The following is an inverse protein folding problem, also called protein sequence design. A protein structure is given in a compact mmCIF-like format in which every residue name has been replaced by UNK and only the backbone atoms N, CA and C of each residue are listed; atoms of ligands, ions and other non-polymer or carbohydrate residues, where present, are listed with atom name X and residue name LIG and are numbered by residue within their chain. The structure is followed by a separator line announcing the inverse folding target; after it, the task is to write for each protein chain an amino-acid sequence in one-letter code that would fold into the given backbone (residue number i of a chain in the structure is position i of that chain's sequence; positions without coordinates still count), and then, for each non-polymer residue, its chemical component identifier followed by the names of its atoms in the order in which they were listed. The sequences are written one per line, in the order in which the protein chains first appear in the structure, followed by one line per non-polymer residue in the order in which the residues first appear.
data_IF_836487614514
#
_entry.id   IF_836487614514
#
_cell.length_a   1.000
_cell.length_b   1.000
_cell.length_c   1.000
_cell.angle_alpha   90.00
_cell.angle_beta   90.00
_cell.angle_gamma   90.00
#
_symmetry.space_group_name_H-M   'P 1'
#
loop_
_entity.id
_entity.type
_entity.pdbx_description
1 polymer ?
#
# COMPACT_ATOMS: atom_id res chain seq x y z
N UNK A 1 6.81 -11.13 -14.74
CA UNK A 1 6.69 -9.48 -14.18
C UNK A 1 5.08 -9.14 -13.72
N UNK A 2 4.09 -9.22 -14.59
CA UNK A 2 3.00 -8.73 -14.75
C UNK A 2 2.15 -9.59 -13.36
N UNK A 3 2.03 -10.80 -13.30
CA UNK A 3 1.60 -11.26 -11.92
C UNK A 3 2.33 -10.50 -10.82
N UNK A 4 3.20 -10.10 -10.90
CA UNK A 4 4.15 -9.60 -9.39
C UNK A 4 3.61 -8.20 -9.13
N UNK A 5 3.29 -7.21 -10.10
CA UNK A 5 2.82 -6.16 -10.47
C UNK A 5 1.81 -6.62 -9.90
N UNK A 6 0.47 -6.49 -10.36
CA UNK A 6 -0.56 -6.74 -9.79
C UNK A 6 -1.27 -7.45 -8.47
N UNK A 7 -0.13 -8.35 -8.18
CA UNK A 7 -0.57 -9.30 -7.22
C UNK A 7 0.29 -8.20 -5.67
N UNK A 8 1.40 -7.47 -6.06
CA UNK A 8 1.85 -6.43 -5.10
C UNK A 8 0.73 -4.96 -5.06
N UNK A 9 -0.33 -4.55 -6.25
CA UNK A 9 -1.38 -4.41 -5.49
C UNK A 9 -2.45 -4.25 -5.04
N UNK A 10 -2.90 -5.60 -5.56
CA UNK A 10 -3.72 -6.56 -4.89
C UNK A 10 -3.41 -6.56 -3.27
N UNK A 11 -2.73 -7.09 -2.70
CA UNK A 11 -1.54 -7.31 -1.47
C UNK A 11 -2.01 -6.02 -0.60
N UNK A 12 -1.43 -4.90 -1.06
CA UNK A 12 -1.87 -3.61 -0.36
C UNK A 12 -3.02 -3.23 -0.49
N UNK A 13 -4.05 -3.41 -1.17
CA UNK A 13 -5.55 -3.18 -0.95
C UNK A 13 -5.91 -4.04 -0.15
N UNK A 14 -5.48 -5.85 -0.51
CA UNK A 14 -6.32 -6.51 0.66
C UNK A 14 -5.89 -5.95 2.20
N UNK A 15 -4.27 -6.28 2.50
CA UNK A 15 -4.21 -5.37 3.84
C UNK A 15 -5.19 -3.85 4.23
N UNK A 16 -5.12 -3.16 3.33
CA UNK A 16 -5.71 -2.04 3.50
C UNK A 16 -7.18 -1.93 3.53
N UNK A 17 -8.12 -3.07 3.22
CA UNK A 17 -9.15 -3.30 3.40
C UNK A 17 -9.52 -4.33 4.44
N UNK A 18 -8.71 -4.85 4.92
CA UNK A 18 -9.14 -6.24 6.33
C UNK A 18 -8.55 -5.23 7.71
N UNK A 19 -8.04 -4.20 7.31
CA UNK A 19 -7.19 -3.33 8.24
C UNK A 19 -8.50 -2.33 8.38
N UNK A 20 -8.89 -1.13 7.54
CA UNK A 20 -10.10 -0.45 7.76
C UNK A 20 -11.08 -0.86 7.92
N UNK A 21 -11.91 -2.09 7.56
CA UNK A 21 -12.97 -2.85 7.72
C UNK A 21 -13.18 -3.01 9.10
N UNK A 22 -11.74 -3.56 9.80
CA UNK A 22 -12.24 -4.25 11.07
C UNK A 22 -11.93 -2.93 12.01
N UNK A 23 -11.11 -1.44 11.99
CA UNK A 23 -10.86 -0.44 12.39
C UNK A 23 -12.14 0.33 12.52
N UNK A 24 -12.32 0.31 11.39
CA UNK A 24 -13.38 1.65 11.12
C UNK A 24 -14.89 1.29 11.37
N UNK A 25 -14.82 0.05 10.90
CA UNK A 25 -16.37 -0.49 9.83
C UNK A 25 -16.30 -1.43 11.22
N UNK A 26 -15.68 -2.15 12.11
CA UNK A 26 -15.99 -3.34 13.21
C UNK A 26 -16.56 -4.33 12.46
N UNK A 27 -16.59 -4.30 11.59
CA UNK A 27 -17.06 -6.01 10.54
C UNK A 27 -16.85 -7.09 11.59
N UNK A 28 -17.58 -8.47 10.93
CA UNK A 28 -17.25 -9.94 11.54
C UNK A 28 -16.17 -10.15 10.83
N UNK A 29 -15.39 -11.48 11.21
CA UNK A 29 -14.44 -12.38 10.44
C UNK A 29 -15.10 -12.78 9.28
N UNK A 30 -16.22 -13.45 9.01
CA UNK A 30 -16.72 -13.56 8.21
C UNK A 30 -16.98 -12.49 6.67
N UNK A 31 -17.44 -11.35 7.42
CA UNK A 31 -17.33 -9.98 6.34
C UNK A 31 -16.45 -9.79 6.04
N UNK A 32 -14.99 -9.96 6.80
CA UNK A 32 -13.73 -9.38 6.42
C UNK A 32 -13.62 -10.40 5.08
N UNK A 33 -13.58 -11.98 5.89
CA UNK A 33 -12.78 -12.50 5.05
C UNK A 33 -13.77 -12.84 3.00
N UNK A 34 -14.90 -11.84 3.26
CA UNK A 34 -15.84 -12.13 2.37
C UNK A 34 -15.71 -10.85 1.59
N UNK A 35 -15.06 -9.84 1.78
CA UNK A 35 -14.89 -8.11 1.34
C UNK A 35 -13.45 -8.27 0.67
N UNK A 36 -12.29 -9.30 0.93
CA UNK A 36 -11.04 -9.10 0.77
C UNK A 36 -11.08 -10.36 -0.73
N UNK A 37 -10.45 -10.05 -1.23
CA UNK A 37 -9.69 -10.79 -2.16
C UNK A 37 -8.90 -12.49 -1.88
N UNK A 38 -9.02 -13.23 -2.22
CA UNK A 38 -8.68 -14.43 -1.95
C UNK A 38 -7.27 -15.11 -2.80
N UNK A 39 -6.76 -14.01 -2.99
CA UNK A 39 -5.35 -13.69 -4.10
C UNK A 39 -4.44 -12.82 -4.04
N UNK A 40 -3.18 -12.61 -3.81
CA UNK A 40 -2.12 -11.49 -3.90
C UNK A 40 -0.77 -12.09 -4.16
N UNK A 41 0.43 -11.36 -4.43
CA UNK A 41 1.55 -11.94 -4.75
C UNK A 41 2.36 -12.49 -3.41
N UNK A 42 2.33 -11.81 -1.99
CA UNK A 42 3.05 -12.32 -0.54
C UNK A 42 1.88 -12.31 0.62
N UNK A 43 0.57 -11.49 0.38
CA UNK A 43 -0.74 -11.37 1.13
C UNK A 43 -0.65 -12.78 0.88
N UNK A 44 -0.80 -13.45 1.51
CA UNK A 44 -2.15 -15.11 1.31
C UNK A 44 -3.31 -14.71 2.11
N UNK A 45 -4.39 -15.48 1.56
CA UNK A 45 -5.61 -16.01 2.38
C UNK A 45 -4.78 -15.89 4.10
N UNK A 46 -4.17 -16.81 4.24
CA UNK A 46 -4.19 -16.92 5.61
C UNK A 46 -3.74 -15.52 6.16
N UNK A 47 -3.20 -14.79 6.18
CA UNK A 47 -2.92 -13.72 6.32
C UNK A 47 -3.81 -12.77 6.78
N UNK A 48 -4.47 -12.90 5.83
CA UNK A 48 -6.00 -11.88 5.98
C UNK A 48 -7.19 -12.42 6.90
N UNK A 49 -7.42 -13.98 6.63
CA UNK A 49 -7.89 -14.50 7.91
C UNK A 49 -7.23 -14.57 9.29
N UNK A 50 -5.91 -14.49 9.51
CA UNK A 50 -5.32 -14.18 11.06
C UNK A 50 -5.85 -12.77 11.25
N UNK A 51 -6.25 -12.08 10.63
CA UNK A 51 -5.89 -10.21 11.28
C UNK A 51 -7.74 -10.26 11.25
N UNK A 52 -8.57 -10.89 10.35
CA UNK A 52 -9.87 -11.02 10.80
C UNK A 52 -10.28 -11.58 11.93
N UNK A 53 -9.68 -13.11 12.59
CA UNK A 53 -10.04 -13.83 13.53
C UNK A 53 -9.63 -13.01 14.81
N UNK A 54 -8.17 -11.77 14.77
CA UNK A 54 -8.07 -11.14 15.72
C UNK A 54 -6.22 -11.02 16.29
N UNK A 55 -5.45 -11.69 15.21
CA UNK A 55 -4.40 -11.70 15.44
C UNK A 55 -3.37 -10.15 15.03
N UNK A 56 -2.58 -10.08 15.90
CA UNK A 56 -2.20 -8.71 15.70
C UNK A 56 -1.80 -8.33 14.37
N UNK A 57 -2.30 -6.85 13.69
CA UNK A 57 -2.16 -6.34 12.69
C UNK A 57 -0.39 -5.86 12.19
N UNK A 58 0.12 -5.46 13.49
CA UNK A 58 1.17 -5.00 13.53
C UNK A 58 2.22 -6.16 13.43
N UNK A 59 2.00 -7.79 13.68
CA UNK A 59 3.18 -8.55 13.47
C UNK A 59 2.64 -9.49 12.47
N UNK A 60 1.23 -8.93 11.74
CA UNK A 60 1.07 -9.76 10.49
C UNK A 60 1.73 -8.95 9.13
N UNK A 61 1.70 -7.45 9.13
CA UNK A 61 2.02 -6.77 8.52
C UNK A 61 4.04 -6.43 8.42
N UNK A 62 3.87 -6.49 9.33
CA UNK A 62 5.74 -6.87 9.37
C UNK A 62 6.55 -7.97 9.01
N UNK A 63 5.66 -9.00 9.32
CA UNK A 63 6.18 -10.06 8.92
C UNK A 63 6.12 -10.56 7.18
N UNK A 64 5.31 -9.72 6.53
CA UNK A 64 4.98 -9.76 5.24
C UNK A 64 5.77 -8.48 4.12
N UNK A 65 5.75 -7.74 5.28
CA UNK A 65 6.61 -6.43 4.72
C UNK A 65 7.51 -5.88 5.77
N UNK A 66 8.75 -6.59 5.85
CA UNK A 66 9.60 -6.27 7.20
C UNK A 66 10.27 -4.39 6.82
N UNK A 67 10.05 -4.17 5.83
CA UNK A 67 10.55 -2.74 5.25
C UNK A 67 9.74 -1.66 6.05
N UNK A 68 8.25 -1.82 6.44
CA UNK A 68 7.40 -0.98 6.64
C UNK A 68 7.42 -0.36 7.89
N UNK A 69 7.96 0.31 8.39
CA UNK A 69 8.17 0.01 9.78
C UNK A 69 7.25 1.15 10.82
N UNK A 70 7.40 0.89 11.88
CA UNK A 70 6.56 1.34 12.84
C UNK A 70 4.92 0.97 13.02
N UNK A 71 4.38 0.24 12.07
CA UNK A 71 3.31 -0.24 11.98
C UNK A 71 2.32 -0.31 13.76
N UNK A 72 2.59 -0.73 14.79
CA UNK A 72 2.39 -0.78 15.75
C UNK A 72 2.04 0.72 16.39
N UNK A 73 2.91 1.88 15.95
CA UNK A 73 2.58 3.01 16.61
C UNK A 73 1.50 3.89 15.36
N UNK A 74 1.49 3.35 14.27
CA UNK A 74 0.05 3.62 13.31
C UNK A 74 -1.10 3.31 13.89
N UNK A 75 -0.83 2.47 14.63
CA UNK A 75 -2.20 1.55 14.57
C UNK A 75 -3.10 2.12 15.87
N UNK A 76 -2.05 2.48 16.98
CA UNK A 76 -2.34 3.63 18.26
C UNK A 76 -3.64 5.06 17.55
N UNK A 77 -3.07 5.28 16.65
CA UNK A 77 -3.47 6.63 16.13
C UNK A 77 -4.53 6.49 14.63
N UNK A 78 -5.49 6.00 14.38
CA UNK A 78 -5.54 5.04 12.68
C UNK A 78 -5.62 6.21 12.00
N UNK A 79 -6.59 6.88 12.43
CA UNK A 79 -7.23 8.70 11.65
C UNK A 79 -5.55 9.11 10.84
N UNK A 80 -4.39 9.18 11.28
CA UNK A 80 -3.56 9.48 11.18
C UNK A 80 -2.22 8.77 10.51
N UNK A 81 -2.53 7.84 11.24
CA UNK A 81 -1.78 6.59 11.24
C UNK A 81 -1.70 5.81 9.74
N UNK A 82 -3.18 5.21 9.20
CA UNK A 82 -3.27 4.60 7.82
C UNK A 82 -3.03 4.76 7.17
N UNK A 83 -3.66 6.49 6.73
CA UNK A 83 -2.44 7.07 5.83
C UNK A 83 -1.44 6.72 5.37
N UNK A 84 -0.77 7.01 6.83
CA UNK A 84 0.88 6.69 6.59
C UNK A 84 1.40 5.51 6.26
N UNK A 85 0.71 4.35 6.83
CA UNK A 85 0.76 2.85 6.19
C UNK A 85 0.51 2.48 4.91
N UNK A 86 -0.88 3.10 4.39
CA UNK A 86 -0.95 3.08 3.40
C UNK A 86 0.09 3.47 2.30
N UNK A 87 0.48 4.44 2.64
CA UNK A 87 1.46 5.21 1.59
C UNK A 87 3.07 4.30 1.85
N UNK A 88 3.08 3.83 2.99
CA UNK A 88 4.70 2.92 3.00
C UNK A 88 4.17 1.95 2.32
N UNK A 89 2.97 1.12 2.05
CA UNK A 89 2.15 0.06 1.26
C UNK A 89 2.31 0.30 -0.57
N UNK A 90 2.07 1.44 -0.45
CA UNK A 90 1.88 2.19 -1.84
C UNK A 90 3.65 1.90 -2.51
N UNK A 91 4.20 2.86 -1.76
CA UNK A 91 5.66 2.68 -2.36
C UNK A 91 6.12 1.32 -2.53
N UNK A 92 6.09 0.06 -1.61
CA UNK A 92 6.58 -1.37 -2.26
C UNK A 92 5.65 -1.22 -3.48
N UNK A 93 4.69 -0.83 -4.35
CA UNK A 93 4.05 -1.42 -5.22
C UNK A 93 4.94 -0.44 -6.07
N UNK A 94 5.41 1.02 -5.74
CA UNK A 94 6.31 1.65 -6.85
C UNK A 94 7.44 0.68 -7.29
N UNK A 95 8.20 0.61 -5.74
CA UNK A 95 9.43 0.01 -6.35
C UNK A 95 8.77 -1.38 -7.25
N UNK A 96 8.15 -2.35 -6.64
CA UNK A 96 7.64 -3.06 -7.50
C UNK A 96 7.46 -2.80 -9.26
N UNK A 97 7.10 -1.82 -9.61
CA UNK A 97 6.38 -1.13 -10.54
C UNK A 97 7.90 -0.87 -11.29
N UNK A 98 9.17 -0.28 -10.19
CA UNK A 98 10.05 0.30 -11.34
C UNK A 98 11.04 -1.34 -11.65
N UNK A 99 10.76 -2.05 -10.55
CA UNK A 99 11.72 -3.48 -11.38
C UNK A 99 10.73 -4.43 -12.66
N UNK A 100 10.07 -3.69 -12.64
CA UNK A 100 9.63 -3.89 -14.86
C UNK A 100 10.41 -3.15 -15.41
N UNK A 101 11.09 -2.36 -15.35
CA UNK A 101 12.07 -1.64 -16.27
C UNK A 101 13.47 -2.00 -16.39
N UNK A 102 13.81 -3.01 -15.51
CA UNK A 102 15.32 -3.70 -15.61
C UNK A 102 15.13 -4.94 -15.70
N UNK A 103 15.99 -5.57 -16.81
CA UNK A 103 16.29 -6.29 -17.34
C UNK A 103 15.64 -6.28 -18.66
N UNK A 104 14.65 -7.92 -19.07
CA UNK A 104 14.08 -8.28 -20.55
C UNK A 104 12.97 -7.01 -20.63
N UNK A 105 13.39 -6.48 -21.92
CA UNK A 105 11.87 -5.54 -21.97
C UNK A 105 10.96 -5.84 -22.89
N UNK A 106 10.91 -7.44 -23.43
CA UNK A 106 9.93 -7.93 -24.19
C UNK A 106 8.91 -8.44 -22.70
N UNK A 107 8.14 -7.75 -22.40
CA UNK A 107 6.79 -8.63 -21.61
C UNK A 107 6.06 -7.53 -21.33
N UNK A 108 4.54 -7.84 -20.98
CA UNK A 108 3.45 -7.37 -20.89
C UNK A 108 3.72 -6.41 -19.32
N UNK A 109 4.62 -6.43 -18.74
CA UNK A 109 4.54 -6.06 -16.88
C UNK A 109 5.67 -4.43 -17.49
N UNK A 110 5.48 -4.24 -18.39
CA UNK A 110 6.36 -2.92 -18.80
C UNK A 110 4.89 -1.76 -18.68
N UNK A 111 4.12 -2.22 -19.87
CA UNK A 111 2.86 -1.15 -19.90
C UNK A 111 1.86 -1.12 -18.82
N UNK A 112 1.97 -1.98 -17.83
CA UNK A 112 1.66 -2.26 -16.74
C UNK A 112 2.15 -1.40 -15.88
N UNK A 113 3.09 -1.48 -15.40
CA UNK A 113 4.51 -0.67 -14.69
C UNK A 113 4.06 1.17 -15.18
N UNK A 114 4.41 1.46 -16.04
CA UNK A 114 4.14 2.33 -16.61
C UNK A 114 2.51 2.81 -16.50
N UNK A 115 1.49 2.40 -16.39
CA UNK A 115 0.39 3.13 -16.02
C UNK A 115 0.18 2.79 -14.17
N UNK A 116 0.45 1.83 -13.73
CA UNK A 116 0.56 2.26 -12.48
C UNK A 116 0.93 3.13 -11.81
N UNK A 117 2.43 4.00 -12.45
CA UNK A 117 3.46 4.87 -11.89
C UNK A 117 2.94 6.02 -12.59
N UNK A 118 2.40 5.90 -13.47
CA UNK A 118 1.18 7.51 -13.77
C UNK A 118 0.41 7.61 -13.13
N UNK A 119 -0.19 6.31 -12.69
CA UNK A 119 -1.42 7.10 -11.59
C UNK A 119 -0.43 7.16 -10.10
N UNK A 120 0.02 6.57 -10.14
CA UNK A 120 1.03 7.20 -8.44
C UNK A 120 1.49 8.73 -8.94
N UNK A 121 1.61 9.40 -10.05
CA UNK A 121 2.46 10.40 -10.43
C UNK A 121 1.22 11.68 -10.12
N UNK A 122 -0.06 10.92 -10.76
CA UNK A 122 -1.12 12.01 -10.97
C UNK A 122 -1.09 12.34 -9.09
N UNK A 123 -1.57 10.95 -8.48
CA UNK A 123 -1.59 10.84 -6.90
C UNK A 123 -0.54 12.03 -6.32
N UNK A 124 0.34 12.22 -6.39
CA UNK A 124 1.98 13.12 -6.25
C UNK A 124 1.32 14.51 -6.38
N UNK A 125 0.94 14.92 -7.69
CA UNK A 125 0.56 16.06 -8.35
C UNK A 125 -0.82 16.40 -7.80
N UNK A 126 -1.82 15.59 -7.11
CA UNK A 126 -2.64 16.56 -6.50
C UNK A 126 -2.68 16.81 -5.23
N UNK A 127 -1.57 15.96 -4.56
CA UNK A 127 -0.97 16.19 -3.38
C UNK A 127 -0.07 17.67 -2.99
N UNK A 128 1.00 17.56 -4.05
CA UNK A 128 1.31 19.16 -4.21
C UNK A 128 0.64 20.35 -5.22
N UNK A 129 -0.61 19.66 -5.67
CA UNK A 129 -1.45 20.72 -5.73
C UNK A 129 -2.45 21.53 -4.49
N UNK A 130 -2.85 20.52 -3.91
CA UNK A 130 -3.49 20.68 -2.57
C UNK A 130 -2.74 21.67 -1.67
N UNK A 131 -1.55 21.00 -1.37
CA UNK A 131 -0.77 22.41 -0.31
C UNK A 131 -0.22 23.07 -0.70
N UNK A 132 0.32 23.51 -1.88
CA UNK A 132 0.34 24.99 -2.46
C UNK A 132 -0.70 25.91 -2.51
N UNK A 133 -1.90 25.30 -2.86
CA UNK A 133 -3.30 25.99 -2.76
C UNK A 133 -3.57 26.60 -1.46
N UNK A 134 -3.51 25.48 -0.60
CA UNK A 134 -3.55 25.37 0.99
C UNK A 134 -2.69 26.11 2.24
N UNK A 135 -1.62 26.52 1.15
CA UNK A 135 -0.25 26.91 1.95
C UNK A 135 0.28 25.86 2.59
N UNK A 136 0.34 24.76 2.72
CA UNK A 136 0.68 23.82 3.69
C UNK A 136 2.36 23.98 3.60
N UNK A 137 3.13 23.87 4.93
CA UNK A 137 4.18 23.50 5.08
C UNK A 137 5.09 22.54 4.38
N UNK A 138 6.14 22.78 3.57
CA UNK A 138 6.95 21.82 2.93
C UNK A 138 7.17 20.49 3.60
N UNK A 139 7.15 20.26 5.04
CA UNK A 139 7.73 18.90 5.75
C UNK A 139 6.34 18.69 5.88
N UNK A 140 5.00 18.65 5.73
CA UNK A 140 3.66 18.27 5.91
C UNK A 140 3.30 17.60 4.66
N UNK A 141 3.62 17.87 3.82
CA UNK A 141 3.56 17.36 2.53
C UNK A 141 4.57 16.38 1.77
N UNK A 142 5.13 16.94 2.00
CA UNK A 142 6.73 15.86 1.79
C UNK A 142 6.80 14.14 1.70
N UNK A 143 6.32 13.93 3.28
CA UNK A 143 6.26 12.51 3.74
C UNK A 143 5.28 11.90 2.92
N UNK A 144 4.11 12.55 2.26
CA UNK A 144 2.62 11.67 1.32
C UNK A 144 3.30 11.47 -0.18
N UNK A 145 4.75 12.30 -0.66
CA UNK A 145 4.69 11.59 -1.74
C UNK A 145 5.33 10.57 -1.95
N UNK A 146 4.90 9.47 -3.37
CA UNK A 146 5.28 8.07 -3.52
C UNK A 146 6.95 8.25 -3.71
N UNK A 147 6.99 9.32 -5.03
CA UNK A 147 8.21 9.55 -6.03
C UNK A 147 9.38 10.25 -5.50
N UNK A 148 9.68 10.79 -4.09
CA UNK A 148 10.71 11.81 -3.82
C UNK A 148 11.98 10.73 -3.62
N UNK A 149 12.11 9.67 -3.10
CA UNK A 149 13.13 8.93 -3.01
C UNK A 149 14.00 7.68 -4.26
N UNK A 150 13.28 8.58 -5.74
CA UNK A 150 13.75 7.63 -6.59
C UNK A 150 14.87 8.15 -7.41
N UNK A 151 15.57 9.15 -7.05
CA UNK A 151 16.54 10.01 -7.95
C UNK A 151 17.88 9.44 -6.96
N UNK A 152 17.96 8.31 -6.23
CA UNK A 152 19.13 7.90 -5.65
C UNK A 152 20.42 6.72 -5.98
#
# INVERSE_FOLDING_TARGET
MAVKIVGSLLDMNNLMWVIRYKIYHKLSEEELINYTLPFGFRVRDEDVRAIAAGSDIADVVSRIYPTVADVGALLETPQSGLPKLEQQLKRQVVKQCMAAFIGDPFHIGIPLAYLLLSDFEIQDLIVLIEAKSSNVADEEYRPLLLKTNLVQ
#
